data_IF_399128239589
#
_entry.id   IF_399128239589
#
_cell.length_a   1.000
_cell.length_b   1.000
_cell.length_c   1.000
_cell.angle_alpha   90.00
_cell.angle_beta   90.00
_cell.angle_gamma   90.00
#
_symmetry.space_group_name_H-M   'P 1'
#
loop_
_entity.id
_entity.type
_entity.pdbx_description
1 polymer ?
#
# COMPACT_ATOMS: atom_id res chain seq x y z
N UNK A 1 29.91 33.75 -22.78
CA UNK A 1 28.92 34.03 -24.13
C UNK A 1 29.49 34.81 -24.91
N UNK A 2 28.84 34.38 -25.82
CA UNK A 2 29.62 34.94 -26.95
C UNK A 2 29.18 36.63 -27.05
N UNK A 3 27.90 36.92 -26.37
CA UNK A 3 27.99 38.91 -25.81
C UNK A 3 29.11 38.94 -25.20
N UNK A 4 29.83 38.26 -24.31
CA UNK A 4 30.49 38.80 -23.21
C UNK A 4 31.87 39.14 -24.20
N UNK A 5 32.25 38.12 -25.32
CA UNK A 5 33.76 38.19 -25.89
C UNK A 5 33.44 39.20 -27.17
N UNK A 6 32.30 39.36 -27.58
CA UNK A 6 31.64 40.79 -28.45
C UNK A 6 31.80 42.01 -27.59
N UNK A 7 31.26 41.85 -26.41
CA UNK A 7 31.24 43.46 -25.79
C UNK A 7 32.89 43.83 -25.39
N UNK A 8 34.08 42.83 -25.11
CA UNK A 8 35.30 42.74 -25.19
C UNK A 8 36.00 43.37 -26.53
N UNK A 9 35.33 42.81 -27.88
CA UNK A 9 35.95 43.69 -29.04
C UNK A 9 35.29 44.77 -29.30
N UNK A 10 34.07 45.41 -29.26
CA UNK A 10 33.42 46.84 -29.16
C UNK A 10 33.94 48.04 -28.54
N UNK A 11 34.21 47.09 -27.24
CA UNK A 11 35.24 48.26 -25.94
C UNK A 11 36.63 48.34 -26.89
N UNK A 12 37.34 47.47 -27.08
CA UNK A 12 38.68 47.44 -28.02
C UNK A 12 38.40 48.27 -28.98
N UNK A 13 37.52 47.55 -29.90
CA UNK A 13 37.49 48.62 -31.47
C UNK A 13 37.45 49.89 -31.03
N UNK A 14 36.27 50.50 -30.00
CA UNK A 14 36.03 51.84 -29.64
C UNK A 14 37.36 52.12 -29.05
N UNK A 15 37.90 51.76 -28.31
CA UNK A 15 39.21 52.28 -27.80
C UNK A 15 40.30 52.87 -28.82
N UNK A 16 40.43 51.57 -29.36
CA UNK A 16 41.06 51.99 -30.63
C UNK A 16 40.89 53.02 -31.38
N UNK A 17 39.33 53.28 -32.20
CA UNK A 17 39.16 54.74 -32.60
C UNK A 17 39.30 55.79 -32.66
N UNK A 18 38.93 55.63 -30.54
CA UNK A 18 39.54 56.89 -30.18
C UNK A 18 40.78 57.11 -30.45
N UNK A 19 41.61 56.56 -30.23
CA UNK A 19 43.51 56.62 -30.05
C UNK A 19 43.93 57.25 -31.58
N UNK A 20 43.29 56.47 -32.72
CA UNK A 20 43.33 57.31 -33.90
C UNK A 20 42.45 58.58 -34.49
N UNK A 21 41.26 58.37 -33.33
CA UNK A 21 41.23 60.55 -33.69
C UNK A 21 41.95 61.17 -33.15
N UNK A 22 42.19 61.02 -32.26
CA UNK A 22 43.37 61.71 -30.86
C UNK A 22 44.35 61.86 -31.96
N UNK A 23 45.03 60.78 -32.58
CA UNK A 23 46.93 61.08 -33.41
C UNK A 23 46.50 61.77 -34.68
N UNK A 24 44.82 61.55 -35.26
CA UNK A 24 44.53 63.00 -36.09
C UNK A 24 44.50 64.08 -35.87
N UNK A 25 44.50 64.17 -34.68
CA UNK A 25 44.25 66.02 -33.89
C UNK A 25 45.32 66.28 -33.76
N UNK A 26 46.49 65.87 -33.59
CA UNK A 26 47.61 66.02 -33.01
C UNK A 26 48.42 65.97 -34.47
N UNK A 27 48.20 65.59 -35.28
CA UNK A 27 48.72 65.82 -36.94
C UNK A 27 48.05 67.17 -37.44
N UNK A 28 46.92 67.10 -37.31
CA UNK A 28 45.93 68.58 -37.47
C UNK A 28 46.65 69.60 -37.10
N UNK A 29 47.04 69.81 -35.76
CA UNK A 29 47.26 71.01 -34.52
C UNK A 29 48.74 71.31 -35.03
N UNK A 30 49.31 70.20 -35.34
CA UNK A 30 50.70 70.15 -35.81
C UNK A 30 51.04 70.89 -37.34
N UNK A 31 50.25 70.82 -37.93
CA UNK A 31 50.26 71.53 -39.46
C UNK A 31 49.18 73.03 -39.47
N UNK A 32 48.40 73.19 -38.71
CA UNK A 32 48.14 74.31 -38.12
C UNK A 32 49.33 75.85 -37.81
N UNK A 33 50.26 75.23 -36.84
CA UNK A 33 50.94 75.96 -36.52
C UNK A 33 52.12 76.72 -37.38
N UNK A 34 51.29 78.39 -37.64
CA UNK A 34 51.38 79.32 -38.67
C UNK A 34 53.24 79.78 -38.49
N UNK A 35 53.75 79.68 -39.34
CA UNK A 35 55.61 80.41 -39.39
C UNK A 35 55.82 82.32 -38.73
N UNK A 36 55.51 81.92 -37.69
CA UNK A 36 55.75 82.96 -36.79
C UNK A 36 55.76 82.27 -35.38
N UNK A 37 57.21 82.05 -35.01
CA UNK A 37 57.56 82.09 -33.25
C UNK A 37 58.99 81.27 -33.38
N UNK A 38 59.80 82.19 -33.05
CA UNK A 38 60.85 81.91 -32.63
C UNK A 38 61.92 80.87 -32.04
N UNK A 39 62.79 80.01 -31.79
CA UNK A 39 63.79 79.63 -31.49
C UNK A 39 63.87 79.03 -30.05
N UNK A 40 64.21 77.82 -30.10
CA UNK A 40 64.43 77.05 -28.50
C UNK A 40 62.98 76.03 -28.40
N UNK A 41 62.80 74.91 -28.74
CA UNK A 41 62.89 73.79 -28.08
C UNK A 41 63.06 72.61 -29.34
N UNK A 42 64.21 72.03 -29.25
CA UNK A 42 64.39 70.42 -29.57
C UNK A 42 63.66 69.48 -29.49
N UNK A 43 62.91 68.81 -31.10
CA UNK A 43 62.87 67.67 -31.31
C UNK A 43 61.36 67.23 -31.95
N UNK A 44 61.04 66.99 -33.12
CA UNK A 44 60.25 66.39 -33.52
C UNK A 44 59.03 67.11 -34.66
N UNK A 45 59.16 67.77 -34.73
CA UNK A 45 57.87 68.79 -36.08
C UNK A 45 57.85 68.28 -37.53
N UNK A 46 57.88 66.71 -37.70
CA UNK A 46 57.51 66.44 -39.01
C UNK A 46 56.49 66.70 -39.89
N UNK A 47 57.02 67.26 -40.66
CA UNK A 47 55.70 68.08 -41.77
C UNK A 47 55.48 66.62 -42.66
N UNK A 48 54.10 66.02 -41.99
CA UNK A 48 53.28 65.03 -42.44
C UNK A 48 53.52 65.06 -44.27
N UNK A 49 53.87 64.27 -44.79
CA UNK A 49 53.49 64.22 -46.04
C UNK A 49 51.97 64.10 -46.49
N UNK A 50 51.87 64.35 -47.74
CA UNK A 50 50.70 63.56 -48.50
C UNK A 50 50.38 62.09 -48.20
N UNK A 51 51.19 61.58 -48.55
CA UNK A 51 51.16 59.75 -48.58
C UNK A 51 50.94 59.43 -47.11
N UNK A 52 51.43 60.29 -45.96
CA UNK A 52 51.26 59.98 -44.87
C UNK A 52 49.97 59.98 -44.35
N UNK A 53 49.61 61.16 -44.82
CA UNK A 53 48.12 61.42 -44.20
C UNK A 53 47.19 60.90 -44.90
N UNK A 54 47.48 60.31 -46.03
CA UNK A 54 46.50 59.78 -46.77
C UNK A 54 46.21 58.30 -46.64
N UNK A 55 47.31 57.59 -45.92
CA UNK A 55 47.87 56.34 -44.76
C UNK A 55 47.11 56.81 -43.75
N UNK A 56 47.08 57.79 -42.85
CA UNK A 56 46.25 58.11 -41.86
C UNK A 56 45.11 58.21 -41.79
N UNK A 57 44.26 58.75 -42.59
CA UNK A 57 42.66 58.80 -43.18
C UNK A 57 42.72 57.45 -43.59
N UNK A 58 42.92 56.23 -43.98
CA UNK A 58 42.67 55.25 -44.71
C UNK A 58 42.42 54.22 -43.12
N UNK A 59 43.67 54.34 -42.49
CA UNK A 59 43.31 53.77 -40.96
C UNK A 59 42.32 54.21 -39.74
N UNK A 60 41.91 55.65 -40.08
CA UNK A 60 40.66 56.14 -39.65
C UNK A 60 39.55 55.35 -39.91
N UNK A 61 39.03 55.89 -40.99
CA UNK A 61 37.99 54.83 -42.21
C UNK A 61 38.03 53.28 -41.45
N UNK A 62 38.88 52.63 -41.64
CA UNK A 62 38.45 51.48 -41.02
C UNK A 62 38.17 51.05 -39.27
N UNK A 63 39.16 52.10 -38.34
CA UNK A 63 38.78 52.09 -37.07
C UNK A 63 37.50 52.32 -37.28
N UNK A 64 36.65 53.20 -37.83
CA UNK A 64 35.68 53.79 -37.62
C UNK A 64 34.71 52.13 -38.10
N UNK A 65 34.80 51.96 -39.28
CA UNK A 65 34.20 50.43 -39.93
C UNK A 65 34.04 49.38 -38.83
N UNK A 66 35.63 49.26 -38.44
CA UNK A 66 35.51 47.55 -36.80
C UNK A 66 34.71 48.79 -35.84
N UNK A 67 34.43 49.52 -35.58
CA UNK A 67 33.64 49.88 -34.18
C UNK A 67 32.20 49.69 -34.56
N UNK A 68 31.45 50.19 -35.66
CA UNK A 68 30.13 50.08 -36.41
C UNK A 68 30.12 48.33 -36.16
N UNK A 69 30.79 47.57 -36.82
CA UNK A 69 30.89 46.35 -37.11
C UNK A 69 30.63 45.38 -35.51
N UNK A 70 31.71 45.66 -35.03
CA UNK A 70 31.81 45.31 -33.67
C UNK A 70 30.62 45.74 -32.26
N UNK A 71 30.05 46.98 -32.99
CA UNK A 71 28.73 47.55 -32.21
C UNK A 71 27.63 46.70 -32.49
N UNK A 72 27.39 46.45 -33.53
CA UNK A 72 26.23 45.78 -34.27
C UNK A 72 26.26 44.23 -34.03
N UNK A 73 27.41 43.28 -34.07
CA UNK A 73 28.18 42.56 -33.37
C UNK A 73 27.26 42.17 -32.08
N UNK A 74 27.82 42.54 -31.12
CA UNK A 74 27.37 43.01 -29.51
C UNK A 74 26.22 43.10 -29.50
N UNK A 75 25.62 44.16 -29.89
CA UNK A 75 24.15 44.15 -29.78
C UNK A 75 23.18 43.02 -30.33
N UNK A 76 23.49 42.50 -31.57
CA UNK A 76 22.93 41.18 -31.99
C UNK A 76 22.99 40.28 -31.01
N UNK A 77 24.43 39.87 -30.23
CA UNK A 77 24.38 38.91 -29.22
C UNK A 77 23.70 39.64 -27.86
N UNK A 78 23.91 40.46 -27.91
CA UNK A 78 22.66 41.14 -26.50
C UNK A 78 21.44 40.67 -26.56
N UNK A 79 20.37 40.59 -28.10
CA UNK A 79 19.39 40.57 -28.05
C UNK A 79 19.30 38.78 -28.18
N UNK A 80 20.06 37.91 -28.51
CA UNK A 80 20.23 36.41 -28.35
C UNK A 80 20.29 36.50 -27.22
N UNK A 81 20.97 36.52 -26.57
CA UNK A 81 21.45 36.03 -25.03
C UNK A 81 20.14 36.33 -24.48
N UNK A 82 19.38 37.25 -24.26
CA UNK A 82 17.90 38.16 -23.82
C UNK A 82 16.83 37.50 -24.01
N UNK A 83 17.24 36.10 -25.49
CA UNK A 83 15.55 35.84 -25.89
C UNK A 83 16.16 34.37 -25.31
N UNK A 84 17.24 33.97 -25.05
CA UNK A 84 17.56 32.49 -24.38
C UNK A 84 17.27 32.36 -23.06
N UNK A 85 17.48 33.85 -22.57
CA UNK A 85 17.17 33.84 -21.23
C UNK A 85 15.97 33.62 -20.42
N UNK A 86 15.08 34.20 -21.45
CA UNK A 86 13.29 34.47 -21.48
C UNK A 86 12.70 33.05 -22.09
N UNK A 87 13.44 32.29 -22.73
CA UNK A 87 12.90 30.88 -23.05
C UNK A 87 13.48 30.15 -21.90
N UNK A 88 14.67 30.13 -21.76
CA UNK A 88 14.77 29.29 -20.25
C UNK A 88 14.24 29.71 -19.22
N UNK A 89 14.04 30.85 -18.42
CA UNK A 89 12.60 31.07 -17.42
C UNK A 89 11.75 30.59 -17.74
N UNK A 90 10.83 30.72 -18.84
CA UNK A 90 9.56 30.89 -19.46
C UNK A 90 9.76 28.86 -19.17
N UNK A 91 10.32 28.39 -19.52
CA UNK A 91 10.65 26.83 -19.27
C UNK A 91 10.71 25.99 -17.94
N UNK A 92 12.11 27.05 -17.37
CA UNK A 92 11.78 26.63 -15.90
C UNK A 92 10.16 26.55 -15.14
N UNK A 93 9.69 27.95 -15.26
CA UNK A 93 8.23 28.21 -14.74
C UNK A 93 7.01 27.15 -15.38
N UNK A 94 7.06 26.85 -16.53
CA UNK A 94 6.18 25.66 -16.90
C UNK A 94 7.05 24.73 -16.21
N UNK A 95 8.06 23.93 -16.34
CA UNK A 95 8.39 22.80 -15.08
C UNK A 95 8.19 22.40 -14.03
N UNK A 96 8.36 23.95 -13.17
CA UNK A 96 7.98 23.82 -11.88
C UNK A 96 6.68 23.76 -11.57
N UNK A 97 5.84 24.32 -12.49
CA UNK A 97 4.24 24.27 -12.33
C UNK A 97 3.52 22.51 -12.40
N UNK A 98 4.48 22.13 -13.59
CA UNK A 98 4.16 20.84 -14.11
C UNK A 98 4.80 19.55 -12.84
N UNK A 99 5.47 19.72 -11.70
CA UNK A 99 6.62 19.20 -10.80
C UNK A 99 5.36 19.51 -9.41
N UNK A 100 5.03 20.64 -9.27
CA UNK A 100 3.82 21.64 -8.23
C UNK A 100 2.36 20.69 -8.56
N UNK A 101 2.24 20.77 -9.69
CA UNK A 101 0.80 19.66 -10.06
C UNK A 101 0.73 18.15 -9.89
N UNK A 102 1.87 17.61 -10.18
CA UNK A 102 2.13 16.09 -10.03
C UNK A 102 2.46 15.67 -8.38
N UNK A 103 2.68 16.83 -7.87
CA UNK A 103 3.29 16.71 -6.33
C UNK A 103 1.99 16.99 -5.41
N UNK A 104 0.99 17.73 -5.77
CA UNK A 104 -0.32 17.68 -5.61
C UNK A 104 -1.49 16.33 -5.89
N UNK A 105 -1.36 16.12 -7.15
CA UNK A 105 -1.95 14.83 -7.08
C UNK A 105 -1.24 13.66 -6.58
N UNK A 106 0.29 13.47 -6.26
CA UNK A 106 0.47 12.15 -5.28
C UNK A 106 -0.01 12.31 -3.92
N UNK A 107 -0.03 13.57 -3.80
CA UNK A 107 -0.12 13.61 -1.81
C UNK A 107 -1.70 13.70 -1.64
N UNK A 108 -2.51 14.32 -2.34
CA UNK A 108 -3.88 13.75 -2.58
C UNK A 108 -3.80 12.31 -2.68
N UNK A 109 -3.43 11.55 -3.73
CA UNK A 109 -3.97 10.14 -3.48
C UNK A 109 -3.47 9.39 -2.69
N UNK A 110 -2.06 9.47 -1.86
CA UNK A 110 -1.96 9.01 -0.71
C UNK A 110 -2.68 9.44 0.46
N UNK A 111 -3.48 10.42 0.58
CA UNK A 111 -4.12 10.65 1.62
C UNK A 111 -5.19 9.96 1.49
N UNK A 112 -6.21 9.91 -0.10
CA UNK A 112 -7.56 9.03 0.03
C UNK A 112 -6.84 7.68 0.15
N UNK A 113 -6.36 7.04 -0.18
CA UNK A 113 -5.26 5.99 0.23
C UNK A 113 -5.28 5.84 2.06
N UNK A 114 -4.59 6.70 2.59
CA UNK A 114 -4.54 6.48 3.46
C UNK A 114 -6.30 6.49 4.86
N UNK A 115 -7.02 7.00 3.87
CA UNK A 115 -8.54 7.32 4.81
C UNK A 115 -8.71 6.19 4.41
N UNK A 116 -8.99 5.55 3.19
CA UNK A 116 -9.30 4.12 2.80
C UNK A 116 -8.99 3.16 3.86
N UNK A 117 -7.83 3.28 4.30
CA UNK A 117 -7.20 2.32 4.92
C UNK A 117 -8.11 2.02 6.18
N UNK A 118 -8.02 3.47 6.79
CA UNK A 118 -8.49 3.88 8.11
C UNK A 118 -9.78 3.76 8.34
N UNK A 119 -10.69 3.88 7.14
CA UNK A 119 -11.98 3.43 7.06
C UNK A 119 -12.11 1.55 6.76
N UNK A 120 -11.40 0.76 6.64
CA UNK A 120 -11.53 -0.45 6.51
C UNK A 120 -11.04 -0.75 7.94
N UNK A 121 -10.18 -0.46 8.55
CA UNK A 121 -9.29 -0.77 10.02
C UNK A 121 -10.29 -0.44 10.85
N UNK A 122 -11.43 0.71 11.11
CA UNK A 122 -12.03 1.15 11.77
C UNK A 122 -13.59 0.09 11.30
N UNK A 123 -13.72 -0.21 10.55
CA UNK A 123 -14.71 -1.80 9.85
C UNK A 123 -14.81 -3.28 10.89
N UNK A 124 -13.40 -3.39 10.90
CA UNK A 124 -13.00 -4.42 10.69
C UNK A 124 -13.14 -4.86 12.29
N UNK A 125 -13.04 -4.27 13.33
CA UNK A 125 -12.91 -3.80 14.77
C UNK A 125 -14.63 -4.56 14.85
N UNK A 126 -16.13 -3.78 14.55
CA UNK A 126 -17.14 -4.06 15.04
C UNK A 126 -17.68 -5.37 14.38
N UNK A 127 -17.08 -5.55 13.14
CA UNK A 127 -17.47 -6.78 12.34
C UNK A 127 -16.78 -8.36 13.12
N UNK A 128 -15.84 -8.31 13.82
CA UNK A 128 -15.11 -9.62 14.54
C UNK A 128 -16.07 -9.61 15.68
N UNK A 129 -15.87 -8.47 16.54
CA UNK A 129 -16.81 -8.78 17.73
C UNK A 129 -18.39 -9.17 17.60
N UNK A 130 -19.26 -8.49 16.54
CA UNK A 130 -20.34 -9.38 15.93
C UNK A 130 -20.20 -10.98 15.64
N UNK A 131 -19.37 -11.41 14.99
CA UNK A 131 -18.52 -12.78 14.87
C UNK A 131 -18.66 -13.65 15.98
N UNK A 132 -17.67 -13.10 16.57
CA UNK A 132 -17.39 -13.72 18.35
C UNK A 132 -18.93 -13.72 18.86
N UNK A 133 -19.73 -12.46 19.20
CA UNK A 133 -20.48 -12.79 19.60
C UNK A 133 -21.77 -13.57 19.57
N UNK A 134 -22.03 -13.79 18.02
CA UNK A 134 -22.73 -14.64 17.25
C UNK A 134 -22.38 -15.96 18.05
N UNK A 135 -21.35 -16.57 18.69
CA UNK A 135 -20.90 -17.62 19.27
C UNK A 135 -21.41 -18.28 20.33
N UNK A 136 -21.72 -16.97 21.39
CA UNK A 136 -22.08 -17.31 22.20
C UNK A 136 -23.34 -18.02 22.57
N UNK A 137 -24.16 -17.99 21.95
CA UNK A 137 -25.14 -18.52 22.20
C UNK A 137 -25.32 -20.23 21.65
N UNK A 138 -24.69 -20.80 20.52
CA UNK A 138 -24.70 -22.13 20.02
C UNK A 138 -23.41 -22.16 20.95
N UNK A 139 -22.36 -22.08 21.29
CA UNK A 139 -21.79 -22.69 22.18
C UNK A 139 -22.08 -22.73 24.10
N UNK A 140 -23.06 -21.80 24.33
CA UNK A 140 -23.73 -21.95 26.05
C UNK A 140 -25.34 -22.96 25.24
N UNK A 141 -25.30 -22.91 24.33
CA UNK A 141 -26.28 -23.92 24.38
C UNK A 141 -25.96 -25.30 24.44
N UNK A 142 -24.76 -25.83 24.04
CA UNK A 142 -24.26 -27.40 23.86
C UNK A 142 -24.72 -27.86 25.73
N UNK A 143 -25.06 -29.28 25.19
CA UNK A 143 -25.93 -29.80 26.63
C UNK A 143 -25.49 -31.38 25.70
N UNK A 144 -24.49 -31.80 26.76
CA UNK A 144 -24.41 -33.66 27.07
C UNK A 144 -25.57 -34.45 26.80
N UNK A 145 -26.67 -33.73 28.14
CA UNK A 145 -27.64 -34.56 28.22
C UNK A 145 -28.69 -34.67 26.80
N UNK A 146 -28.97 -33.42 26.34
CA UNK A 146 -29.52 -33.18 25.02
C UNK A 146 -29.27 -33.97 23.87
N UNK A 147 -27.68 -33.94 23.92
CA UNK A 147 -27.36 -34.61 22.64
C UNK A 147 -27.52 -36.57 23.02
N UNK A 148 -27.33 -36.85 24.36
CA UNK A 148 -27.54 -38.41 24.38
C UNK A 148 -29.00 -38.62 24.51
N UNK A 149 -29.89 -37.57 24.86
CA UNK A 149 -31.56 -38.06 24.45
C UNK A 149 -31.62 -37.80 22.86
N UNK A 150 -30.96 -36.56 21.92
CA UNK A 150 -31.28 -37.07 20.66
C UNK A 150 -30.71 -38.36 19.78
N UNK A 151 -29.69 -39.08 20.73
CA UNK A 151 -29.06 -40.17 20.01
C UNK A 151 -30.13 -41.46 20.52
N UNK A 152 -30.80 -41.12 21.55
CA UNK A 152 -31.41 -41.99 21.99
C UNK A 152 -32.89 -42.24 21.37
N UNK A 153 -33.96 -41.29 21.33
CA UNK A 153 -34.33 -40.90 20.30
C UNK A 153 -34.23 -41.83 18.71
N UNK A 154 -33.25 -41.36 18.09
CA UNK A 154 -33.01 -42.21 16.76
C UNK A 154 -32.32 -43.41 17.27
N UNK A 155 -32.59 -43.90 18.53
CA UNK A 155 -32.21 -45.50 18.31
C UNK A 155 -33.43 -46.35 18.88
N UNK A 156 -33.92 -45.40 19.15
CA UNK A 156 -35.23 -46.12 19.75
C UNK A 156 -36.63 -46.32 18.52
N UNK A 157 -36.37 -45.33 17.53
CA UNK A 157 -36.82 -45.47 16.14
C UNK A 157 -36.73 -46.56 15.70
N UNK A 158 -35.37 -47.14 16.19
CA UNK A 158 -34.97 -48.85 15.08
C UNK A 158 -34.96 -49.76 15.64
N UNK A 159 -35.35 -50.17 16.94
CA UNK A 159 -35.09 -51.35 17.56
C UNK A 159 -36.36 -51.29 18.00
N UNK A 160 -36.96 -53.34 17.69
CA UNK A 160 -38.50 -52.89 18.45
C UNK A 160 -38.14 -53.35 19.54
N UNK A 161 -38.83 -53.49 20.81
CA UNK A 161 -38.56 -54.03 22.03
C UNK A 161 -38.60 -55.70 22.20
N UNK A 162 -37.67 -55.88 23.05
CA UNK A 162 -37.29 -56.96 23.16
C UNK A 162 -38.06 -57.95 23.66
N UNK A 163 -39.08 -58.75 22.53
CA UNK A 163 -40.19 -59.83 22.65
C UNK A 163 -39.69 -60.66 24.15
N UNK A 164 -40.70 -60.78 25.05
CA UNK A 164 -40.43 -61.66 26.42
C UNK A 164 -40.88 -63.14 25.55
N UNK A 165 -39.57 -64.01 25.77
CA UNK A 165 -40.32 -65.32 25.11
C UNK A 165 -40.98 -66.59 26.66
N UNK A 166 -41.83 -66.04 26.22
CA UNK A 166 -42.81 -67.46 27.10
C UNK A 166 -42.98 -68.55 26.88
N UNK A 167 -42.88 -69.33 27.95
CA UNK A 167 -43.05 -71.24 27.79
C UNK A 167 -44.45 -71.14 26.98
N UNK A 168 -44.72 -71.72 25.57
CA UNK A 168 -45.77 -72.47 25.34
C UNK A 168 -45.81 -73.48 25.26
N UNK A 169 -46.76 -74.10 26.27
CA UNK A 169 -47.15 -75.34 26.44
C UNK A 169 -48.34 -75.86 26.07
N UNK A 170 -48.40 -77.17 25.01
CA UNK A 170 -49.00 -78.18 24.11
C UNK A 170 -50.73 -77.84 25.20
N UNK A 171 -50.40 -78.60 26.67
CA UNK A 171 -51.16 -78.80 27.27
C UNK A 171 -52.32 -77.25 27.60
N UNK A 172 -51.84 -76.30 27.56
CA UNK A 172 -52.84 -74.55 27.92
C UNK A 172 -53.74 -74.82 26.56
N UNK A 173 -53.31 -75.06 25.05
CA UNK A 173 -53.99 -74.45 24.15
C UNK A 173 -55.29 -75.44 23.94
N UNK A 174 -56.28 -75.71 24.18
CA UNK A 174 -57.53 -75.87 24.67
C UNK A 174 -58.17 -76.68 23.64
N UNK A 175 -57.78 -76.09 22.19
CA UNK A 175 -57.99 -76.67 20.86
C UNK A 175 -57.51 -77.68 20.15
N UNK A 176 -56.02 -77.97 20.97
CA UNK A 176 -55.46 -79.27 20.40
C UNK A 176 -55.64 -80.21 21.29
N UNK A 177 -55.80 -81.70 20.34
CA UNK A 177 -56.16 -83.03 20.91
C UNK A 177 -55.34 -83.43 22.10
N UNK A 178 -56.41 -83.52 23.25
CA UNK A 178 -55.58 -84.59 24.38
C UNK A 178 -56.87 -84.61 25.55
N UNK A 179 -56.39 -85.51 26.13
CA UNK A 179 -57.74 -86.30 26.94
C UNK A 179 -57.31 -85.23 27.93
N UNK A 180 -58.63 -85.02 28.58
CA UNK A 180 -58.93 -84.10 29.86
C UNK A 180 -58.27 -84.31 31.10
N UNK A 181 -57.83 -86.22 31.48
CA UNK A 181 -57.07 -86.39 32.88
C UNK A 181 -55.58 -85.28 32.18
N UNK A 182 -55.26 -86.09 31.14
CA UNK A 182 -53.79 -86.23 30.65
C UNK A 182 -53.47 -84.12 31.22
N UNK A 183 -54.52 -83.95 30.43
CA UNK A 183 -54.14 -82.48 30.35
C UNK A 183 -54.28 -81.86 31.92
N UNK A 184 -54.99 -82.03 32.48
CA UNK A 184 -55.53 -81.86 34.27
C UNK A 184 -53.97 -81.73 34.76
N UNK A 185 -53.31 -83.43 34.32
CA UNK A 185 -52.23 -83.67 35.06
C UNK A 185 -50.72 -82.80 34.79
N UNK A 186 -50.55 -82.85 33.40
CA UNK A 186 -50.07 -81.90 32.92
C UNK A 186 -49.55 -80.22 33.10
N UNK A 187 -50.60 -79.84 33.51
CA UNK A 187 -50.95 -78.35 33.69
C UNK A 187 -50.49 -78.47 35.58
N UNK A 188 -51.13 -79.14 36.05
CA UNK A 188 -50.68 -79.15 37.80
C UNK A 188 -49.33 -79.66 37.88
N UNK A 189 -48.33 -80.46 37.14
CA UNK A 189 -47.20 -80.29 36.98
C UNK A 189 -46.47 -78.86 36.36
N UNK A 190 -46.73 -78.50 35.52
CA UNK A 190 -46.24 -77.23 35.09
C UNK A 190 -46.41 -76.14 36.26
N UNK A 191 -47.87 -75.98 36.73
CA UNK A 191 -47.92 -75.06 37.64
C UNK A 191 -46.94 -75.18 38.93
N UNK A 192 -46.81 -76.63 39.47
CA UNK A 192 -45.47 -76.83 40.23
C UNK A 192 -44.06 -76.44 40.35
N UNK A 193 -43.82 -76.41 38.83
CA UNK A 193 -42.63 -76.07 38.32
C UNK A 193 -42.30 -74.02 38.11
N UNK A 194 -43.64 -73.96 37.51
CA UNK A 194 -43.58 -72.13 37.95
C UNK A 194 -43.11 -71.86 39.49
N UNK A 195 -44.12 -72.61 40.02
CA UNK A 195 -43.82 -72.33 41.30
C UNK A 195 -42.78 -72.29 42.04
N UNK A 196 -42.07 -73.54 41.73
CA UNK A 196 -40.62 -73.47 42.77
C UNK A 196 -39.50 -72.74 42.04
N UNK A 197 -39.74 -72.60 40.58
CA UNK A 197 -38.86 -71.15 39.97
C UNK A 197 -39.18 -70.11 40.16
N UNK A 198 -40.42 -69.46 40.35
CA UNK A 198 -40.32 -68.34 41.29
C UNK A 198 -40.14 -68.26 42.39
N UNK A 199 -40.44 -69.44 43.48
CA UNK A 199 -39.66 -69.09 44.61
C UNK A 199 -38.15 -68.92 44.66
N UNK A 200 -37.08 -69.46 43.80
CA UNK A 200 -36.20 -69.54 43.81
C UNK A 200 -35.64 -68.26 43.21
N UNK A 201 -36.77 -67.38 41.77
CA UNK A 201 -36.49 -65.91 41.80
C UNK A 201 -36.53 -64.89 42.95
N UNK A 202 -37.80 -65.29 43.92
CA UNK A 202 -37.76 -64.70 44.85
C UNK A 202 -36.67 -64.30 45.86
N UNK A 203 -36.64 -65.51 45.64
CA UNK A 203 -35.12 -65.90 47.06
C UNK A 203 -33.75 -65.25 46.68
N UNK A 204 -33.39 -65.37 45.40
CA UNK A 204 -32.33 -64.85 44.61
C UNK A 204 -32.18 -63.17 43.92
N UNK A 205 -33.69 -62.66 44.24
CA UNK A 205 -33.77 -61.18 44.34
C UNK A 205 -33.71 -60.92 45.53
N UNK A 206 -34.42 -61.13 47.25
CA UNK A 206 -33.84 -60.77 48.18
C UNK A 206 -32.73 -60.92 48.62
N UNK A 207 -31.68 -61.69 47.65
CA UNK A 207 -30.17 -61.90 48.61
C UNK A 207 -29.36 -60.98 47.54
N UNK A 208 -29.41 -60.07 46.16
CA UNK A 208 -29.10 -58.99 45.65
C UNK A 208 -29.47 -57.79 46.93
N UNK A 209 -30.95 -57.97 46.95
CA UNK A 209 -31.79 -56.73 47.43
C UNK A 209 -30.12 -56.61 48.74
N UNK A 210 -30.19 -57.29 49.51
CA UNK A 210 -29.42 -57.26 50.97
C UNK A 210 -28.01 -57.38 50.44
N UNK A 211 -27.25 -57.66 49.66
CA UNK A 211 -25.97 -57.50 49.22
C UNK A 211 -25.98 -56.05 48.52
N UNK A 212 -26.98 -55.67 48.27
CA UNK A 212 -27.04 -54.22 47.64
C UNK A 212 -27.09 -53.15 49.00
N UNK A 213 -28.02 -53.12 49.67
CA UNK A 213 -28.03 -52.38 51.00
C UNK A 213 -26.56 -52.98 51.50
N UNK A 214 -25.92 -54.15 52.22
CA UNK A 214 -24.88 -54.15 52.71
C UNK A 214 -23.95 -53.44 52.56
N UNK A 215 -23.45 -53.24 50.85
CA UNK A 215 -22.77 -52.44 50.25
C UNK A 215 -22.36 -50.61 50.27
N UNK A 216 -23.66 -50.51 50.04
CA UNK A 216 -24.50 -49.26 51.01
C UNK A 216 -23.92 -49.28 52.30
N UNK A 217 -24.20 -49.99 52.99
CA UNK A 217 -23.63 -49.61 54.76
C UNK A 217 -22.40 -49.48 55.26
N UNK A 218 -21.07 -51.19 54.16
CA UNK A 218 -20.18 -50.68 54.15
C UNK A 218 -19.02 -50.95 52.87
N UNK A 219 -18.61 -49.82 52.88
CA UNK A 219 -18.06 -49.27 51.66
C UNK A 219 -16.66 -49.81 51.22
N UNK A 220 -15.98 -50.56 52.23
CA UNK A 220 -14.92 -51.31 52.75
C UNK A 220 -15.28 -52.99 51.98
N UNK A 221 -16.30 -53.30 51.78
CA UNK A 221 -16.42 -54.85 51.56
C UNK A 221 -15.96 -55.41 50.02
N UNK A 222 -15.02 -54.38 49.66
CA UNK A 222 -14.77 -55.07 48.30
C UNK A 222 -13.22 -54.65 47.92
N UNK A 223 -12.37 -54.45 49.09
CA UNK A 223 -10.87 -54.00 49.06
C UNK A 223 -10.01 -55.22 49.55
#
# INVERSE_FOLDING_TARGET
SAECKAKKQSFQSARENEKMQDAMLDVRIAGVQSPTASTLHLHNTKLVSDKENAKMETKRRKAEDSVKKADVEYYTYCIRAERARLEWESAVLRGSHCFQSLEEERLQQLKDLTDSYLHHYKEVGPKLSQSAARLVEPVSCVSVVTDLESLVALRETGQPAPEQLLPDFYAEHITLAMNRERRRQALVKLLQLIRQDLERERRGKQGVENLARALKQTPTFGT
#
